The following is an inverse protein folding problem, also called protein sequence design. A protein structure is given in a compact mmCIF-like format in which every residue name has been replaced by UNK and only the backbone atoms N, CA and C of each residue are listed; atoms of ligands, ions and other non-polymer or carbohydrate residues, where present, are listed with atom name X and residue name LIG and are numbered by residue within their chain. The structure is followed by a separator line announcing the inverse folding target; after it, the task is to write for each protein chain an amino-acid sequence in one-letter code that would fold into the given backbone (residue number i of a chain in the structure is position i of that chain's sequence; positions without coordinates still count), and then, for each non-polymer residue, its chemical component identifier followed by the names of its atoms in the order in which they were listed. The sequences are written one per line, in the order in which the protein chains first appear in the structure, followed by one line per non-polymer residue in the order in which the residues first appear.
data_IF_356241256223
#
_entry.id   IF_356241256223
#
_cell.length_a   1.000
_cell.length_b   1.000
_cell.length_c   1.000
_cell.angle_alpha   90.00
_cell.angle_beta   90.00
_cell.angle_gamma   90.00
#
_symmetry.space_group_name_H-M   'P 1'
#
loop_
_entity.id
_entity.type
_entity.pdbx_description
1 polymer ?
#
# COMPACT_ATOMS: atom_id res chain seq x y z
N UNK A 1 54.80 10.60 7.07
CA UNK A 1 53.43 11.50 6.76
C UNK A 1 51.94 10.75 7.60
N UNK A 2 51.96 10.92 8.87
CA UNK A 2 50.64 10.07 9.74
C UNK A 2 49.74 9.97 8.30
N UNK A 3 48.93 8.98 8.79
CA UNK A 3 48.18 8.56 7.89
C UNK A 3 47.07 9.45 8.54
N UNK A 4 46.00 9.59 8.16
CA UNK A 4 45.24 10.98 8.31
C UNK A 4 43.79 9.95 9.63
N UNK A 5 43.53 10.85 10.31
CA UNK A 5 42.77 10.08 11.49
C UNK A 5 40.97 10.08 10.81
N UNK A 6 40.84 8.94 10.34
CA UNK A 6 39.03 8.50 9.90
C UNK A 6 38.44 8.67 11.53
N UNK A 7 37.52 9.41 11.72
CA UNK A 7 36.42 9.34 11.86
C UNK A 7 35.59 8.37 11.99
N UNK A 8 35.12 7.57 12.82
CA UNK A 8 34.17 6.24 12.27
C UNK A 8 33.05 6.97 12.05
N UNK A 9 32.13 7.00 11.41
CA UNK A 9 30.68 7.34 11.19
C UNK A 9 29.75 6.83 11.81
N UNK A 10 29.44 7.37 13.25
CA UNK A 10 28.04 6.87 14.03
C UNK A 10 27.01 6.64 13.29
N UNK A 11 26.44 5.61 13.61
CA UNK A 11 25.13 5.65 13.14
C UNK A 11 24.27 6.83 13.94
N UNK A 12 22.81 7.20 13.15
CA UNK A 12 22.01 8.05 14.16
C UNK A 12 21.41 7.54 14.99
N UNK A 13 21.22 8.07 16.60
CA UNK A 13 20.00 7.51 17.45
C UNK A 13 18.67 7.06 16.68
N UNK A 14 18.25 6.43 17.73
CA UNK A 14 17.20 5.68 17.35
C UNK A 14 15.78 7.27 17.57
N UNK A 15 14.94 7.44 16.42
CA UNK A 15 13.61 8.03 17.05
C UNK A 15 13.37 8.48 18.23
N UNK A 16 13.19 9.43 19.04
CA UNK A 16 12.94 9.54 20.20
C UNK A 16 11.25 9.67 20.33
N UNK A 17 10.10 9.13 18.80
CA UNK A 17 8.70 9.10 19.01
C UNK A 17 7.85 10.57 19.21
N UNK A 18 8.84 11.70 19.13
CA UNK A 18 8.28 13.00 18.96
C UNK A 18 8.73 13.68 17.24
N UNK A 19 7.46 14.13 16.92
CA UNK A 19 7.80 14.79 15.09
C UNK A 19 7.80 13.30 14.45
N UNK A 20 8.40 13.42 12.87
CA UNK A 20 8.70 12.54 11.88
C UNK A 20 9.76 12.11 12.32
N UNK A 21 10.71 11.32 11.85
CA UNK A 21 11.78 10.23 11.76
C UNK A 21 12.39 10.77 10.62
N UNK A 22 12.41 11.29 9.52
CA UNK A 22 12.90 12.78 8.91
C UNK A 22 13.46 14.05 9.30
N UNK A 23 12.00 14.45 10.09
CA UNK A 23 12.59 15.70 10.85
C UNK A 23 13.57 15.55 12.13
N UNK A 24 13.56 14.18 12.64
CA UNK A 24 14.59 14.10 13.99
C UNK A 24 16.08 13.16 13.48
N UNK A 25 15.69 12.83 11.86
CA UNK A 25 17.51 13.01 11.37
C UNK A 25 18.09 13.75 11.13
N UNK A 26 17.23 14.86 10.32
CA UNK A 26 17.73 16.58 9.86
C UNK A 26 18.31 16.96 11.27
N UNK A 27 18.02 16.70 12.53
CA UNK A 27 18.16 17.68 13.58
C UNK A 27 19.50 16.92 14.31
N UNK A 28 19.77 15.08 13.93
CA UNK A 28 21.04 14.96 14.33
C UNK A 28 22.12 15.16 12.33
N UNK A 29 21.62 15.84 11.97
CA UNK A 29 23.17 15.87 10.73
C UNK A 29 23.67 17.14 10.61
N UNK A 30 22.05 18.06 11.35
CA UNK A 30 22.66 19.31 11.10
C UNK A 30 22.14 20.11 12.81
N UNK A 31 23.72 21.07 12.70
CA UNK A 31 23.72 22.24 13.79
C UNK A 31 22.02 22.75 14.04
N UNK A 32 21.86 23.46 12.88
CA UNK A 32 20.47 24.06 12.44
C UNK A 32 19.60 23.62 11.29
N UNK A 33 18.42 22.86 11.93
CA UNK A 33 17.82 22.12 11.27
C UNK A 33 17.18 22.24 10.26
N UNK A 34 16.96 22.22 9.48
CA UNK A 34 16.05 22.72 8.02
C UNK A 34 14.75 21.84 7.93
N UNK A 35 13.83 22.85 7.27
CA UNK A 35 12.94 21.69 7.04
C UNK A 35 13.31 20.65 6.02
N UNK A 36 12.65 19.53 6.84
CA UNK A 36 12.64 18.33 5.39
C UNK A 36 11.92 19.09 4.16
N UNK A 37 12.89 18.62 2.95
CA UNK A 37 12.28 19.24 1.31
C UNK A 37 11.07 17.87 0.78
N UNK A 38 10.05 18.12 1.33
CA UNK A 38 8.98 17.37 0.25
C UNK A 38 9.65 16.88 -1.57
N UNK A 39 9.29 15.69 -2.10
CA UNK A 39 9.49 15.39 -3.39
C UNK A 39 8.64 16.20 -4.29
N UNK A 40 8.68 17.70 -4.70
CA UNK A 40 7.84 18.41 -5.35
C UNK A 40 7.81 17.74 -6.74
N UNK A 41 8.66 16.98 -7.55
CA UNK A 41 8.37 16.40 -8.85
C UNK A 41 7.37 15.38 -8.98
N UNK A 42 7.29 14.40 -7.68
CA UNK A 42 6.36 13.38 -7.40
C UNK A 42 5.11 14.03 -6.93
N UNK A 43 5.39 15.20 -6.47
CA UNK A 43 3.88 16.19 -5.64
C UNK A 43 3.24 16.27 -7.62
N UNK A 44 4.08 17.07 -8.01
CA UNK A 44 3.72 17.97 -9.40
C UNK A 44 2.37 16.91 -10.48
N UNK A 45 3.45 15.73 -10.91
CA UNK A 45 3.02 14.46 -11.93
C UNK A 45 1.77 13.34 -11.04
N UNK A 46 1.10 13.37 -9.91
CA UNK A 46 0.88 12.67 -9.13
C UNK A 46 -0.56 13.18 -8.62
N UNK A 47 -0.38 14.84 -8.00
CA UNK A 47 -1.15 16.11 -7.76
C UNK A 47 -2.44 15.22 -7.94
N UNK A 48 -3.86 14.82 -7.49
CA UNK A 48 -5.32 14.57 -7.36
C UNK A 48 -5.22 12.78 -7.98
N UNK A 49 -4.35 11.94 -7.75
CA UNK A 49 -4.58 10.44 -7.70
C UNK A 49 -4.80 10.48 -6.56
N UNK A 50 -5.54 8.96 -6.53
CA UNK A 50 -6.48 8.64 -5.68
C UNK A 50 -6.63 7.09 -5.64
N UNK A 51 -6.01 6.05 -5.14
CA UNK A 51 -6.01 4.68 -6.06
C UNK A 51 -7.03 4.08 -4.67
N UNK A 52 -8.19 3.81 -5.28
CA UNK A 52 -8.75 3.43 -4.18
C UNK A 52 -8.78 1.38 -4.15
N UNK A 53 -8.86 0.93 -2.97
CA UNK A 53 -8.71 -0.35 -2.95
C UNK A 53 -9.93 -1.19 -2.16
N UNK A 54 -11.12 -1.97 -2.48
CA UNK A 54 -11.65 -2.84 -1.34
C UNK A 54 -11.14 -3.86 -0.82
N UNK A 55 -11.43 -3.54 0.68
CA UNK A 55 -10.92 -4.70 1.25
C UNK A 55 -11.66 -5.30 2.26
N UNK A 56 -11.48 -6.46 2.85
CA UNK A 56 -12.78 -7.06 3.98
C UNK A 56 -11.76 -7.62 5.12
N UNK A 57 -12.01 -7.72 6.24
CA UNK A 57 -11.61 -8.18 7.48
C UNK A 57 -11.42 -9.88 7.36
N UNK A 58 -10.26 -9.89 7.84
CA UNK A 58 -9.74 -11.66 7.93
C UNK A 58 -9.26 -11.86 9.07
N UNK A 59 -9.90 -11.91 10.49
CA UNK A 59 -9.72 -11.86 11.75
C UNK A 59 -10.06 -13.35 12.63
N UNK A 60 -10.99 -13.91 11.66
CA UNK A 60 -11.50 -15.00 12.36
C UNK A 60 -12.97 -14.91 12.87
N UNK A 61 -13.47 -13.16 12.85
CA UNK A 61 -14.76 -13.20 13.96
C UNK A 61 -15.75 -13.11 12.87
N UNK A 62 -16.84 -13.88 13.08
CA UNK A 62 -18.14 -14.21 12.16
C UNK A 62 -18.70 -12.79 12.30
N UNK A 63 -18.95 -11.49 13.08
CA UNK A 63 -19.38 -10.36 13.11
C UNK A 63 -18.06 -9.50 12.10
N UNK A 64 -16.99 -9.39 12.01
CA UNK A 64 -16.24 -8.63 10.62
C UNK A 64 -16.43 -9.38 9.51
N UNK A 65 -16.52 -10.59 9.46
CA UNK A 65 -16.63 -10.93 7.88
C UNK A 65 -17.24 -10.47 6.88
N UNK A 66 -18.75 -9.63 7.40
CA UNK A 66 -19.73 -9.02 6.42
C UNK A 66 -19.24 -7.35 5.98
N UNK A 67 -17.94 -7.37 7.33
CA UNK A 67 -17.56 -5.87 7.03
C UNK A 67 -16.41 -5.49 5.75
N UNK A 68 -16.90 -4.41 4.90
CA UNK A 68 -16.21 -3.80 3.76
C UNK A 68 -15.24 -2.66 4.23
N UNK A 69 -14.07 -2.09 3.35
CA UNK A 69 -13.36 -1.05 3.73
C UNK A 69 -12.92 -0.70 2.33
N UNK A 70 -12.72 0.90 2.50
CA UNK A 70 -11.83 1.45 1.36
C UNK A 70 -10.78 1.96 1.94
N UNK A 71 -9.53 1.49 1.05
CA UNK A 71 -8.06 2.06 1.60
C UNK A 71 -7.91 2.84 -0.17
N UNK A 72 -7.93 3.94 0.69
CA UNK A 72 -7.42 5.20 -0.26
C UNK A 72 -5.48 5.52 -0.50
N UNK A 73 -5.01 5.10 -0.97
CA UNK A 73 -3.86 5.58 -1.49
C UNK A 73 -3.46 7.16 -2.13
N UNK A 74 -2.70 8.13 -1.87
CA UNK A 74 -2.48 9.04 -2.33
C UNK A 74 -0.74 8.74 -2.62
N UNK A 75 -0.65 8.49 -4.22
CA UNK A 75 0.64 8.43 -4.62
C UNK A 75 1.56 9.74 -4.39
N UNK A 76 0.80 10.95 -4.65
CA UNK A 76 1.81 12.00 -4.17
C UNK A 76 2.43 12.09 -2.92
N UNK A 77 2.35 12.11 -1.93
CA UNK A 77 2.27 11.81 -0.32
C UNK A 77 2.54 10.65 0.32
N UNK A 78 2.58 9.51 -0.12
CA UNK A 78 2.59 8.48 0.50
C UNK A 78 1.56 7.87 1.34
N UNK A 79 0.10 9.03 1.59
CA UNK A 79 -0.57 8.91 2.24
C UNK A 79 -1.63 7.73 2.11
N UNK A 80 -1.99 7.36 2.99
CA UNK A 80 -3.33 6.44 3.17
C UNK A 80 -4.67 6.63 4.59
N UNK A 81 -5.69 6.27 3.82
CA UNK A 81 -6.54 6.86 4.76
C UNK A 81 -7.96 5.38 4.26
N UNK A 82 -7.90 4.76 5.21
CA UNK A 82 -8.89 3.95 5.19
C UNK A 82 -10.43 4.05 5.90
N UNK A 83 -11.51 3.74 5.25
CA UNK A 83 -12.93 4.02 5.45
C UNK A 83 -13.71 2.85 5.65
N UNK A 84 -14.54 2.52 6.44
CA UNK A 84 -15.66 1.51 6.64
C UNK A 84 -17.23 1.61 6.08
N UNK A 85 -17.35 1.00 4.64
CA UNK A 85 -18.60 1.02 3.70
C UNK A 85 -19.93 0.70 5.26
N UNK A 86 -20.81 1.22 5.21
CA UNK A 86 -21.68 0.98 6.04
C UNK A 86 -22.63 -0.42 4.94
N UNK A 87 -22.90 -1.68 6.05
CA UNK A 87 -23.93 -2.87 5.35
C UNK A 87 -25.04 -2.71 6.07
N UNK A 88 -25.73 -2.55 5.49
CA UNK A 88 -27.04 -3.36 6.00
C UNK A 88 -27.38 -4.00 7.24
N UNK A 89 -27.96 -4.26 8.15
CA UNK A 89 -28.15 -5.02 8.98
C UNK A 89 -26.67 -5.77 9.51
N UNK A 90 -25.83 -5.21 9.26
CA UNK A 90 -24.44 -5.67 10.38
C UNK A 90 -24.16 -5.23 11.39
N UNK A 91 -24.83 -4.12 12.06
CA UNK A 91 -24.51 -3.83 13.13
C UNK A 91 -23.32 -2.88 13.93
N UNK A 92 -22.74 -2.42 12.29
CA UNK A 92 -21.57 -1.90 12.30
C UNK A 92 -21.93 -0.22 11.73
N UNK A 93 -21.56 0.62 12.24
CA UNK A 93 -21.75 1.99 11.76
C UNK A 93 -20.42 2.32 10.93
N UNK A 94 -20.84 2.40 9.49
CA UNK A 94 -19.45 2.64 8.79
C UNK A 94 -18.96 4.20 8.89
N UNK A 95 -18.14 4.41 8.48
CA UNK A 95 -17.54 6.11 8.94
C UNK A 95 -15.59 5.72 8.67
N UNK A 96 -15.36 7.12 9.02
CA UNK A 96 -13.33 6.48 8.81
C UNK A 96 -12.87 5.68 10.03
N UNK A 97 -12.06 5.13 9.57
CA UNK A 97 -11.51 3.69 10.38
C UNK A 97 -9.91 4.65 10.64
N UNK A 98 -9.55 5.12 9.21
CA UNK A 98 -7.93 5.64 9.67
C UNK A 98 -7.83 6.85 8.50
N UNK A 99 -7.26 7.82 9.86
CA UNK A 99 -7.41 9.01 9.51
C UNK A 99 -5.99 9.23 7.91
N UNK A 100 -6.15 10.40 6.99
CA UNK A 100 -5.30 10.55 5.81
C UNK A 100 -3.74 10.63 6.25
N UNK A 101 -3.21 9.64 6.61
CA UNK A 101 -1.24 10.03 7.50
C UNK A 101 -0.75 8.56 6.52
N UNK A 102 0.58 8.90 6.59
CA UNK A 102 1.11 7.59 6.61
C UNK A 102 1.35 6.63 7.53
N UNK A 103 0.92 5.35 6.99
CA UNK A 103 0.64 4.21 7.72
C UNK A 103 1.97 3.52 8.31
N UNK A 104 2.47 2.96 9.15
CA UNK A 104 4.11 2.23 9.05
C UNK A 104 2.94 0.56 8.66
N UNK A 105 3.65 -0.19 8.45
CA UNK A 105 3.28 -1.46 7.88
C UNK A 105 3.95 -2.23 9.62
N UNK A 106 3.20 -2.69 10.47
CA UNK A 106 3.76 -3.56 11.66
C UNK A 106 4.50 -4.34 11.18
N UNK A 107 4.35 -4.95 10.56
CA UNK A 107 5.75 -6.17 10.04
C UNK A 107 7.32 -5.77 9.60
N UNK A 108 7.02 -4.67 9.20
CA UNK A 108 8.29 -4.14 7.88
C UNK A 108 8.76 -3.07 9.10
N UNK A 109 7.66 -2.20 9.81
CA UNK A 109 8.49 -0.78 10.16
C UNK A 109 8.44 -0.20 9.26
N UNK A 110 8.54 0.16 8.02
CA UNK A 110 8.42 0.87 7.01
C UNK A 110 7.16 1.36 6.84
N UNK A 111 6.80 2.79 6.07
CA UNK A 111 5.66 3.02 5.79
C UNK A 111 4.88 2.57 3.89
N UNK A 112 3.62 2.03 4.33
CA UNK A 112 3.17 1.71 3.16
C UNK A 112 3.43 2.15 1.76
N UNK A 113 3.74 1.30 0.86
CA UNK A 113 4.20 1.65 -0.34
C UNK A 113 2.98 1.38 -1.36
N UNK A 114 2.82 1.96 -2.54
CA UNK A 114 1.75 0.92 -3.64
C UNK A 114 2.02 -0.14 -4.12
N UNK A 115 3.58 -0.46 -3.27
CA UNK A 115 3.79 -2.24 -3.64
C UNK A 115 3.57 -3.13 -3.00
N UNK A 116 2.93 -2.90 -1.73
CA UNK A 116 2.14 -3.24 -0.76
C UNK A 116 0.93 -3.40 -0.90
N UNK A 117 -0.06 -2.75 -1.59
CA UNK A 117 -1.18 -2.33 -2.17
C UNK A 117 -1.83 -3.52 -3.49
N UNK A 118 -1.74 -4.51 -3.40
CA UNK A 118 -2.51 -5.12 -4.47
C UNK A 118 -3.46 -6.25 -4.24
N UNK A 119 -3.98 -6.44 -5.37
CA UNK A 119 -5.00 -7.63 -4.69
C UNK A 119 -5.15 -8.52 -4.76
N UNK A 120 -5.70 -9.40 -3.41
CA UNK A 120 -5.05 -10.69 -2.72
C UNK A 120 -4.00 -10.54 -1.57
N UNK A 121 -3.30 -9.16 -1.67
CA UNK A 121 -2.45 -8.87 -0.56
C UNK A 121 -3.16 -8.67 0.81
N UNK A 122 -3.03 -9.31 2.16
CA UNK A 122 -3.17 -8.49 3.71
C UNK A 122 -2.52 -7.69 4.13
N UNK A 123 -3.06 -6.95 4.54
CA UNK A 123 -2.31 -5.78 5.33
C UNK A 123 -3.03 -5.48 6.59
N UNK A 124 -1.85 -4.77 7.39
CA UNK A 124 -2.60 -5.05 8.76
C UNK A 124 -2.54 -3.44 8.93
N UNK A 125 -3.94 -2.98 9.03
CA UNK A 125 -3.95 -1.41 9.60
C UNK A 125 -5.04 -1.44 11.19
N UNK A 126 -4.21 -0.42 12.07
CA UNK A 126 -4.79 -0.59 13.23
C UNK A 126 -5.52 -1.19 13.75
N UNK A 127 -4.41 -2.14 13.98
CA UNK A 127 -4.44 -3.90 14.44
C UNK A 127 -5.10 -4.79 13.76
N UNK A 128 -6.15 -4.33 12.79
CA UNK A 128 -6.76 -5.02 11.66
C UNK A 128 -6.13 -5.80 10.78
N UNK A 129 -6.37 -6.94 10.29
CA UNK A 129 -5.70 -7.94 9.04
C UNK A 129 -6.96 -7.31 8.08
N UNK A 130 -6.42 -6.24 7.03
CA UNK A 130 -7.47 -6.38 5.99
C UNK A 130 -7.16 -6.91 5.02
N UNK A 131 -7.43 -7.84 4.03
CA UNK A 131 -7.50 -8.48 2.62
C UNK A 131 -7.75 -7.63 1.72
N UNK A 132 -6.68 -7.40 0.70
CA UNK A 132 -7.61 -6.20 -0.61
C UNK A 132 -7.98 -7.56 -1.25
N UNK A 133 -9.54 -7.56 -1.90
CA UNK A 133 -10.59 -7.95 -2.52
C UNK A 133 -10.31 -7.33 -3.98
N UNK A 134 -9.92 -6.34 -4.24
CA UNK A 134 -10.49 -5.58 -5.30
C UNK A 134 -9.71 -3.91 -5.49
N UNK A 135 -9.57 -3.42 -6.65
CA UNK A 135 -8.96 -2.72 -6.65
C UNK A 135 -10.15 -1.59 -7.79
N UNK A 136 -10.43 -0.51 -7.35
CA UNK A 136 -11.21 0.25 -8.90
C UNK A 136 -10.62 0.37 -10.10
N UNK A 137 -11.20 0.64 -10.76
CA UNK A 137 -11.19 0.66 -12.59
C UNK A 137 -9.72 1.61 -12.47
N UNK A 138 -9.96 3.26 -12.13
CA UNK A 138 -9.30 3.93 -12.37
C UNK A 138 -7.47 3.51 -11.80
N UNK A 139 -7.71 2.84 -10.73
CA UNK A 139 -6.34 2.30 -10.14
C UNK A 139 -5.73 1.32 -10.62
N UNK A 140 -6.27 0.28 -11.24
CA UNK A 140 -5.94 -1.01 -12.19
C UNK A 140 -5.32 -0.40 -13.53
N UNK A 141 -5.94 0.91 -14.10
CA UNK A 141 -5.57 1.44 -14.85
C UNK A 141 -4.09 2.55 -15.20
N UNK A 142 -3.58 2.85 -13.64
CA UNK A 142 -3.04 3.38 -13.09
C UNK A 142 -1.73 2.70 -13.12
N UNK A 143 -2.32 0.98 -12.35
CA UNK A 143 -0.86 0.48 -12.14
C UNK A 143 -0.16 -0.06 -13.34
N UNK A 144 -1.39 -0.63 -14.38
CA UNK A 144 -1.24 -1.76 -15.83
C UNK A 144 -0.17 -0.26 -16.78
N UNK A 145 -0.46 0.71 -16.66
CA UNK A 145 0.33 2.06 -16.92
C UNK A 145 1.77 2.32 -16.72
N UNK A 146 2.02 1.72 -15.64
CA UNK A 146 3.41 1.20 -15.23
C UNK A 146 4.11 -0.29 -14.92
N UNK A 147 4.28 -0.84 -16.03
CA UNK A 147 4.45 -2.63 -15.43
C UNK A 147 5.99 -2.72 -15.02
N UNK A 148 6.75 -1.67 -15.35
CA UNK A 148 8.32 -1.58 -14.62
C UNK A 148 8.14 -1.58 -13.37
N UNK A 149 7.53 -0.61 -12.79
CA UNK A 149 7.06 -0.41 -10.97
C UNK A 149 6.19 -1.55 -10.89
N UNK A 150 5.28 -1.98 -11.24
CA UNK A 150 4.51 -3.06 -10.97
C UNK A 150 4.12 -4.04 -11.17
N UNK A 151 4.81 -5.17 -11.58
CA UNK A 151 5.28 -6.18 -11.81
C UNK A 151 3.84 -7.16 -11.93
N UNK A 152 3.10 -7.23 -11.17
CA UNK A 152 2.16 -8.22 -10.73
C UNK A 152 1.18 -7.51 -11.66
N UNK A 153 0.99 -6.16 -11.92
CA UNK A 153 -0.38 -5.40 -12.73
C UNK A 153 0.18 -6.05 -14.19
N UNK A 154 1.10 -6.01 -14.63
CA UNK A 154 1.72 -6.59 -15.86
C UNK A 154 1.09 -6.87 -16.32
N UNK A 155 0.06 -7.18 -17.44
CA UNK A 155 -0.71 -7.81 -18.59
C UNK A 155 -0.03 -9.12 -19.02
N UNK A 156 0.97 -8.79 -20.08
CA UNK A 156 1.95 -10.03 -20.72
C UNK A 156 2.57 -10.48 -19.54
N UNK A 157 2.93 -10.28 -18.15
CA UNK A 157 3.60 -10.83 -17.24
C UNK A 157 2.42 -11.72 -16.70
N UNK A 158 1.27 -11.69 -16.43
CA UNK A 158 0.19 -12.39 -15.83
C UNK A 158 0.37 -13.27 -16.81
N UNK A 159 -0.26 -12.89 -18.66
CA UNK A 159 -0.46 -14.14 -19.12
C UNK A 159 0.42 -15.22 -19.46
N UNK A 160 1.83 -14.80 -19.52
CA UNK A 160 3.04 -15.47 -19.07
C UNK A 160 3.34 -16.95 -18.10
N UNK A 161 2.88 -16.02 -17.17
CA UNK A 161 2.19 -16.95 -15.96
C UNK A 161 0.79 -18.23 -16.32
N UNK A 162 0.23 -17.49 -16.61
CA UNK A 162 -1.13 -18.08 -16.98
C UNK A 162 -0.86 -19.55 -18.13
N UNK A 163 -0.09 -19.10 -19.16
CA UNK A 163 0.16 -20.00 -20.07
C UNK A 163 0.27 -21.71 -19.97
N UNK A 164 0.88 -22.15 -18.67
CA UNK A 164 0.86 -23.29 -18.50
C UNK A 164 -0.50 -24.14 -18.18
N UNK A 165 -1.27 -23.09 -17.38
CA UNK A 165 -2.36 -23.80 -16.90
C UNK A 165 -3.33 -23.99 -18.06
N UNK A 166 -3.24 -23.51 -19.04
CA UNK A 166 -4.53 -23.69 -20.21
C UNK A 166 -4.70 -25.52 -20.71
N UNK A 167 -3.35 -25.61 -20.36
CA UNK A 167 -3.34 -27.75 -20.51
C UNK A 167 -3.99 -28.36 -19.86
N UNK A 168 -4.64 -27.48 -18.27
CA UNK A 168 -5.19 -28.52 -17.31
C UNK A 168 -6.73 -28.90 -17.99
N UNK A 169 -6.84 -30.39 -17.88
CA UNK A 169 -8.08 -30.75 -17.98
C UNK A 169 -9.40 -30.09 -17.40
N UNK A 170 -9.02 -29.58 -16.35
CA UNK A 170 -9.96 -29.00 -15.14
C UNK A 170 -10.39 -27.20 -15.73
N UNK A 171 -9.09 -26.73 -16.41
CA UNK A 171 -10.04 -25.57 -17.05
C UNK A 171 -10.03 -25.72 -18.21
N UNK A 172 -10.39 -26.61 -19.23
CA UNK A 172 -11.38 -26.78 -20.19
C UNK A 172 -12.06 -26.99 -19.93
N UNK A 173 -13.15 -26.10 -20.20
CA UNK A 173 -14.78 -26.68 -20.24
C UNK A 173 -14.95 -27.43 -21.27
N UNK A 174 -15.56 -28.53 -21.16
CA UNK A 174 -15.80 -29.51 -22.54
C UNK A 174 -17.25 -29.14 -22.94
N UNK A 175 -18.23 -28.35 -22.44
CA UNK A 175 -19.25 -27.88 -22.88
C UNK A 175 -19.06 -26.69 -23.57
N UNK A 176 -18.30 -25.65 -23.72
CA UNK A 176 -18.29 -24.43 -24.46
C UNK A 176 -19.20 -23.69 -24.55
N UNK A 177 -19.64 -23.28 -23.25
CA UNK A 177 -20.87 -22.11 -23.04
C UNK A 177 -20.33 -20.78 -23.46
N UNK A 178 -20.26 -20.39 -24.62
CA UNK A 178 -20.49 -19.19 -25.15
C UNK A 178 -21.00 -17.87 -24.39
N UNK A 179 -20.56 -17.03 -24.08
CA UNK A 179 -21.52 -16.00 -23.17
C UNK A 179 -22.67 -15.55 -24.29
N UNK A 180 -24.01 -15.87 -23.87
CA UNK A 180 -25.27 -15.25 -24.06
C UNK A 180 -24.98 -14.32 -23.73
#
# INVERSE_FOLDING_TARGET
SEKPLRHLKLAPPPHNGIGTEEDSLINCEMIQPKAHKQDLAKLMVLSGENLRFEAKCVNGEAEDECRRFVISYLPDTDRTAVYEMPVRNSGHMGGKFREKSRIKNPETGKYFSLQDLYVGNTVTICSQPLQIIRADEHCLQFLEARPDEFPWANPAACARKLQPLFGEPELQDPAGGGPD
#
